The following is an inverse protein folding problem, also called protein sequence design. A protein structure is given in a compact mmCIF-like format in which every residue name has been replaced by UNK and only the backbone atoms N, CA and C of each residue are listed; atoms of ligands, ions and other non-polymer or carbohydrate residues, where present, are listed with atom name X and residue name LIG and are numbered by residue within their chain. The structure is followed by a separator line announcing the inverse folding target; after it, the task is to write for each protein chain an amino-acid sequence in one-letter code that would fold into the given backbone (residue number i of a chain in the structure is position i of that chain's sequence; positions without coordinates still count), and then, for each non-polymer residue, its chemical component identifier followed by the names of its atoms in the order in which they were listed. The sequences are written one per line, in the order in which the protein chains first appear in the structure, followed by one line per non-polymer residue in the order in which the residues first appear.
data_IF_693750335823
#
_entry.id   IF_693750335823
#
_cell.length_a   1.000
_cell.length_b   1.000
_cell.length_c   1.000
_cell.angle_alpha   90.00
_cell.angle_beta   90.00
_cell.angle_gamma   90.00
#
_symmetry.space_group_name_H-M   'P 1'
#
loop_
_entity.id
_entity.type
_entity.pdbx_description
1 polymer ?
#
# COMPACT_ATOMS: atom_id res chain seq x y z
N UNK A 1 -22.31 -16.61 23.58
CA UNK A 1 -23.56 -15.66 23.53
C UNK A 1 -24.50 -16.33 22.77
N UNK A 2 -25.72 -16.53 22.76
CA UNK A 2 -26.76 -17.44 22.14
C UNK A 2 -26.99 -16.76 21.15
N UNK A 3 -26.23 -17.62 19.80
CA UNK A 3 -26.44 -17.60 18.33
C UNK A 3 -26.79 -18.99 17.99
N UNK A 4 -28.11 -18.95 16.92
CA UNK A 4 -28.41 -20.04 16.12
C UNK A 4 -27.67 -20.44 15.25
N UNK A 5 -26.98 -21.72 14.90
CA UNK A 5 -26.55 -22.21 14.28
C UNK A 5 -27.28 -22.89 12.74
N UNK A 6 -26.74 -21.97 11.54
CA UNK A 6 -27.54 -22.22 10.28
C UNK A 6 -26.93 -23.37 9.59
N UNK A 7 -27.39 -24.48 9.59
CA UNK A 7 -26.32 -25.35 8.88
C UNK A 7 -27.22 -26.93 8.92
N UNK A 8 -26.43 -27.93 8.31
CA UNK A 8 -27.10 -29.08 8.46
C UNK A 8 -26.20 -30.03 9.00
N UNK A 9 -27.09 -30.50 10.58
CA UNK A 9 -26.55 -31.50 11.08
C UNK A 9 -25.75 -32.67 10.63
N UNK A 10 -24.78 -32.94 11.37
CA UNK A 10 -23.81 -33.65 10.50
C UNK A 10 -23.47 -34.74 11.88
N UNK A 11 -22.62 -36.35 11.60
CA UNK A 11 -22.29 -36.70 12.67
C UNK A 11 -21.38 -36.12 13.43
N UNK A 12 -21.10 -36.44 15.12
CA UNK A 12 -19.59 -35.19 15.80
C UNK A 12 -18.87 -36.32 15.98
N UNK A 13 -19.19 -37.81 15.18
CA UNK A 13 -18.25 -38.70 15.77
C UNK A 13 -16.83 -38.98 14.81
N UNK A 14 -17.09 -38.39 13.91
CA UNK A 14 -16.05 -37.88 12.83
C UNK A 14 -14.74 -36.93 13.42
N UNK A 15 -14.80 -36.09 14.49
CA UNK A 15 -14.36 -35.43 15.45
C UNK A 15 -13.48 -36.34 16.51
N UNK A 16 -14.19 -37.70 16.56
CA UNK A 16 -14.19 -38.31 18.13
C UNK A 16 -12.39 -38.45 17.65
N UNK A 17 -11.86 -38.10 19.12
CA UNK A 17 -10.60 -38.27 19.69
C UNK A 17 -9.31 -37.65 18.65
N UNK A 18 -9.71 -36.50 17.96
CA UNK A 18 -8.77 -35.79 17.46
C UNK A 18 -7.94 -34.91 18.06
N UNK A 19 -6.65 -35.40 17.30
CA UNK A 19 -4.91 -35.52 18.09
C UNK A 19 -4.79 -34.15 17.82
N UNK A 20 -4.56 -32.85 18.70
CA UNK A 20 -3.64 -31.60 18.67
C UNK A 20 -2.30 -31.86 17.96
N UNK A 21 -2.06 -30.97 16.93
CA UNK A 21 -0.76 -31.34 15.93
C UNK A 21 0.21 -29.74 16.59
N UNK A 22 -0.66 -28.76 16.50
CA UNK A 22 0.06 -27.65 16.23
C UNK A 22 -0.81 -26.22 16.89
N UNK A 23 -0.37 -25.64 17.65
CA UNK A 23 -1.16 -24.62 18.28
C UNK A 23 -0.75 -22.88 17.95
N UNK A 24 -1.41 -22.52 17.16
CA UNK A 24 -1.40 -21.44 16.65
C UNK A 24 -1.50 -20.43 17.50
N UNK A 25 -2.34 -20.12 18.45
CA UNK A 25 -2.93 -19.45 19.33
C UNK A 25 -3.18 -19.66 20.58
N UNK A 26 -2.40 -19.80 21.49
CA UNK A 26 -2.68 -20.18 23.07
C UNK A 26 -3.34 -19.01 24.00
N UNK A 27 -4.27 -18.64 24.31
CA UNK A 27 -4.07 -18.28 25.51
C UNK A 27 -5.50 -18.47 26.27
N UNK A 28 -5.28 -18.90 27.47
CA UNK A 28 -6.05 -19.94 28.44
C UNK A 28 -6.49 -21.00 28.33
N UNK A 29 -5.60 -21.28 27.08
CA UNK A 29 -5.96 -22.58 26.35
C UNK A 29 -5.59 -22.42 24.58
N UNK A 30 -6.33 -23.81 23.80
CA UNK A 30 -5.62 -23.75 22.13
C UNK A 30 -7.20 -23.01 21.89
N UNK A 31 -6.61 -21.72 21.15
CA UNK A 31 -7.64 -20.74 20.90
C UNK A 31 -7.74 -21.08 18.93
N UNK A 32 -6.65 -21.02 18.38
CA UNK A 32 -6.72 -21.38 17.10
C UNK A 32 -5.68 -22.25 16.98
N UNK A 33 -5.92 -23.99 16.42
CA UNK A 33 -4.90 -24.95 16.37
C UNK A 33 -5.17 -26.14 15.20
N UNK A 34 -3.85 -26.38 14.61
CA UNK A 34 -4.49 -27.69 13.81
C UNK A 34 -4.45 -28.90 14.71
N UNK A 35 -5.55 -29.90 13.97
CA UNK A 35 -5.53 -31.43 14.69
C UNK A 35 -5.86 -32.13 13.88
N UNK A 36 -5.41 -33.75 14.18
CA UNK A 36 -5.89 -34.92 13.09
C UNK A 36 -7.04 -35.26 13.46
N UNK A 37 -7.94 -35.16 12.99
CA UNK A 37 -9.17 -36.11 13.22
C UNK A 37 -9.31 -37.33 11.77
N UNK A 38 -10.16 -38.13 11.91
CA UNK A 38 -10.19 -38.88 10.99
C UNK A 38 -10.87 -38.87 9.87
N UNK A 39 -11.07 -37.68 9.32
CA UNK A 39 -11.54 -37.17 8.36
C UNK A 39 -10.51 -36.68 7.11
N UNK A 40 -10.12 -35.59 7.87
CA UNK A 40 -8.68 -34.65 7.45
C UNK A 40 -7.74 -34.36 8.49
N UNK A 41 -6.70 -33.45 7.99
CA UNK A 41 -6.07 -32.64 9.15
C UNK A 41 -7.04 -31.11 8.98
N UNK A 42 -7.06 -31.01 10.21
CA UNK A 42 -8.10 -29.51 10.06
C UNK A 42 -7.27 -28.42 11.38
N UNK A 43 -8.24 -27.07 10.76
CA UNK A 43 -7.93 -25.82 11.62
C UNK A 43 -9.42 -25.73 12.47
N UNK A 44 -8.82 -25.49 13.51
CA UNK A 44 -9.94 -25.34 14.62
C UNK A 44 -9.86 -24.31 14.90
N UNK A 45 -10.71 -22.80 15.06
CA UNK A 45 -10.81 -21.64 15.73
C UNK A 45 -11.93 -21.61 17.00
N UNK A 46 -11.96 -21.64 18.26
CA UNK A 46 -12.89 -21.08 19.06
C UNK A 46 -13.98 -19.47 18.64
N UNK A 47 -14.84 -19.78 18.64
CA UNK A 47 -15.56 -18.54 18.57
C UNK A 47 -16.83 -18.17 19.80
N UNK A 48 -16.87 -19.67 20.75
CA UNK A 48 -17.97 -19.03 21.55
C UNK A 48 -17.44 -20.19 22.93
N UNK A 49 -17.75 -19.60 24.08
CA UNK A 49 -17.28 -20.28 25.49
C UNK A 49 -18.00 -20.31 25.99
N UNK A 50 -18.87 -21.03 27.09
CA UNK A 50 -19.61 -20.76 28.03
C UNK A 50 -19.28 -22.52 29.50
N UNK A 51 -20.07 -22.31 30.07
CA UNK A 51 -19.63 -22.67 31.42
C UNK A 51 -19.69 -23.92 31.17
N UNK A 52 -20.24 -24.68 30.18
CA UNK A 52 -20.52 -26.73 29.66
C UNK A 52 -20.18 -26.98 28.69
N UNK A 53 -20.01 -25.88 27.45
CA UNK A 53 -19.39 -26.54 26.46
C UNK A 53 -18.41 -24.98 25.50
N UNK A 54 -17.55 -25.88 24.60
CA UNK A 54 -16.86 -24.79 23.48
C UNK A 54 -17.31 -24.91 22.07
N UNK A 55 -17.21 -24.39 21.36
CA UNK A 55 -17.37 -23.96 20.10
C UNK A 55 -16.91 -23.60 19.37
N UNK A 56 -16.61 -24.42 18.33
CA UNK A 56 -15.21 -24.16 17.17
C UNK A 56 -15.30 -24.06 15.61
N UNK A 57 -15.04 -23.02 15.30
CA UNK A 57 -15.17 -23.14 13.71
C UNK A 57 -14.07 -24.31 12.88
N UNK A 58 -14.42 -25.08 12.45
CA UNK A 58 -13.35 -25.97 11.85
C UNK A 58 -13.67 -26.21 10.25
N UNK A 59 -12.33 -25.99 9.65
CA UNK A 59 -11.61 -26.05 8.29
C UNK A 59 -10.74 -27.23 7.71
N UNK A 60 -11.16 -27.87 6.98
CA UNK A 60 -9.53 -28.61 6.51
C UNK A 60 -8.59 -27.86 5.99
N UNK A 61 -7.30 -27.70 6.69
CA UNK A 61 -6.33 -27.46 6.75
C UNK A 61 -4.91 -28.46 6.23
N UNK A 62 -4.13 -27.89 5.29
CA UNK A 62 -2.62 -28.78 5.46
C UNK A 62 -1.54 -27.87 5.49
N UNK A 63 -0.19 -28.26 5.65
CA UNK A 63 0.72 -27.86 5.75
C UNK A 63 1.18 -26.71 5.08
N UNK A 64 0.85 -25.93 3.73
CA UNK A 64 0.50 -24.91 2.97
C UNK A 64 -0.02 -23.97 3.45
N UNK A 65 -1.10 -24.43 3.81
CA UNK A 65 -2.52 -23.20 4.56
C UNK A 65 -1.28 -22.87 5.87
N UNK A 66 -1.00 -23.44 6.66
CA UNK A 66 -0.43 -23.53 7.92
C UNK A 66 0.73 -22.25 7.92
N UNK A 67 1.72 -22.92 6.93
CA UNK A 67 2.80 -21.86 6.64
C UNK A 67 2.49 -20.69 6.09
N UNK A 68 1.56 -20.54 5.38
CA UNK A 68 0.52 -19.33 4.87
C UNK A 68 0.48 -18.24 5.59
N UNK A 69 -0.20 -18.66 7.07
CA UNK A 69 -0.62 -18.27 8.30
C UNK A 69 0.59 -17.54 9.20
N UNK A 70 1.52 -18.72 9.15
CA UNK A 70 2.91 -18.80 10.03
C UNK A 70 3.66 -17.40 9.25
N UNK A 71 3.26 -17.51 7.75
CA UNK A 71 4.47 -16.04 7.21
C UNK A 71 3.20 -14.99 6.84
N UNK A 72 1.93 -14.76 7.28
CA UNK A 72 1.44 -13.74 7.50
C UNK A 72 0.76 -13.95 5.88
N UNK A 73 0.88 -14.31 4.55
CA UNK A 73 0.26 -14.74 3.57
C UNK A 73 -1.24 -14.71 3.18
N UNK A 74 -1.76 -14.90 4.55
CA UNK A 74 -2.53 -15.57 4.88
C UNK A 74 -3.80 -15.08 5.94
N UNK A 75 -4.91 -14.56 5.87
CA UNK A 75 -5.33 -14.06 6.82
C UNK A 75 -5.92 -15.24 7.92
N UNK A 76 -6.30 -14.83 8.75
CA UNK A 76 -7.06 -16.32 9.66
C UNK A 76 -8.53 -16.19 8.94
N UNK A 77 -8.90 -15.29 9.03
CA UNK A 77 -10.77 -15.52 8.13
C UNK A 77 -10.60 -15.67 6.84
N UNK A 78 -9.86 -15.83 6.27
CA UNK A 78 -9.26 -16.19 4.69
C UNK A 78 -9.12 -17.75 4.66
N UNK A 79 -8.16 -18.06 5.91
CA UNK A 79 -7.74 -19.74 6.06
C UNK A 79 -9.29 -20.24 5.79
N UNK A 80 -10.35 -19.79 7.22
CA UNK A 80 -11.56 -20.49 7.30
C UNK A 80 -12.45 -20.19 6.39
N UNK A 81 -12.12 -19.56 5.20
CA UNK A 81 -13.49 -19.58 4.12
C UNK A 81 -12.99 -20.40 3.10
N UNK A 82 -13.42 -22.21 4.01
CA UNK A 82 -13.20 -22.65 2.75
C UNK A 82 -14.56 -23.10 2.30
N UNK A 83 -13.97 -24.32 1.48
CA UNK A 83 -16.22 -24.76 0.53
C UNK A 83 -16.63 -26.01 1.55
N UNK A 84 -15.71 -26.21 2.04
CA UNK A 84 -15.78 -27.40 3.44
C UNK A 84 -15.77 -26.61 4.79
N UNK A 85 -17.22 -25.88 5.69
CA UNK A 85 -16.64 -25.81 6.84
C UNK A 85 -18.26 -26.26 8.05
N UNK A 86 -17.53 -26.65 9.38
CA UNK A 86 -17.99 -27.24 9.98
C UNK A 86 -18.35 -25.98 11.36
N UNK A 87 -19.28 -26.47 12.23
CA UNK A 87 -18.80 -25.90 13.74
C UNK A 87 -19.18 -26.87 14.74
N UNK A 88 -18.03 -26.98 15.17
CA UNK A 88 -18.14 -27.90 16.38
C UNK A 88 -18.22 -27.61 17.78
N UNK A 89 -19.32 -28.52 18.41
CA UNK A 89 -19.26 -28.29 19.70
C UNK A 89 -18.41 -29.55 20.33
N UNK A 90 -17.99 -28.68 21.53
CA UNK A 90 -17.10 -30.01 22.51
C UNK A 90 -17.26 -29.44 23.92
N UNK A 91 -17.25 -30.51 25.02
CA UNK A 91 -16.84 -30.08 26.10
C UNK A 91 -15.69 -29.58 26.45
N UNK A 92 -15.11 -29.21 27.54
CA UNK A 92 -14.24 -28.55 27.75
C UNK A 92 -12.79 -29.66 27.60
N UNK A 93 -12.82 -30.92 27.67
CA UNK A 93 -12.29 -32.24 27.64
C UNK A 93 -12.06 -32.06 26.33
N UNK A 94 -12.56 -31.72 25.30
CA UNK A 94 -12.31 -31.92 23.85
C UNK A 94 -13.55 -32.78 23.31
N UNK A 95 -14.06 -33.62 23.79
CA UNK A 95 -14.85 -34.52 23.66
C UNK A 95 -16.23 -33.71 22.66
N UNK A 96 -16.38 -34.54 21.24
CA UNK A 96 -17.53 -33.79 20.31
C UNK A 96 -18.74 -33.82 20.73
N UNK A 97 -19.38 -33.06 21.21
CA UNK A 97 -20.81 -33.13 21.39
C UNK A 97 -21.71 -33.43 20.14
N UNK A 98 -21.67 -31.97 19.39
CA UNK A 98 -22.57 -32.13 18.41
C UNK A 98 -21.64 -31.16 16.91
N UNK A 99 -22.54 -31.75 15.51
CA UNK A 99 -21.73 -31.04 14.57
C UNK A 99 -22.88 -30.41 13.48
N UNK A 100 -22.49 -29.28 13.00
CA UNK A 100 -23.01 -28.64 11.87
C UNK A 100 -21.98 -28.02 10.76
N UNK A 101 -22.78 -28.92 9.82
CA UNK A 101 -21.54 -28.33 8.44
C UNK A 101 -22.72 -26.95 7.83
N UNK A 102 -22.19 -25.86 7.55
CA UNK A 102 -22.02 -24.97 7.26
C UNK A 102 -21.25 -23.94 6.33
N UNK A 103 -21.66 -22.54 5.98
CA UNK A 103 -20.43 -21.36 5.58
C UNK A 103 -20.47 -20.16 5.84
N UNK A 104 -19.16 -19.87 5.96
CA UNK A 104 -18.67 -18.70 6.32
C UNK A 104 -20.01 -17.50 6.17
N UNK A 105 -20.72 -17.57 5.24
CA UNK A 105 -21.32 -16.12 5.21
C UNK A 105 -22.83 -16.67 6.26
N UNK A 106 -23.24 -17.85 6.45
CA UNK A 106 -24.20 -18.32 7.31
C UNK A 106 -23.84 -17.73 9.10
N UNK A 107 -22.69 -17.79 9.25
CA UNK A 107 -21.80 -17.49 11.02
C UNK A 107 -22.25 -16.19 11.14
N UNK A 108 -22.51 -15.76 12.11
CA UNK A 108 -22.33 -13.99 12.54
C UNK A 108 -21.34 -13.36 12.26
N UNK A 109 -21.32 -11.79 11.94
CA UNK A 109 -20.03 -11.36 11.78
C UNK A 109 -19.04 -10.63 12.90
N UNK A 110 -19.99 -10.93 14.44
CA UNK A 110 -19.46 -10.67 15.94
C UNK A 110 -18.97 -11.68 16.46
N UNK A 111 -18.71 -12.96 15.44
CA UNK A 111 -17.85 -14.42 15.60
C UNK A 111 -16.74 -14.78 14.79
N UNK A 112 -16.64 -14.14 13.88
CA UNK A 112 -15.57 -13.89 12.86
C UNK A 112 -14.48 -13.11 13.00
N UNK A 113 -13.32 -13.44 12.72
CA UNK A 113 -12.21 -12.55 12.76
C UNK A 113 -12.49 -11.80 11.94
N UNK A 114 -11.96 -10.17 12.46
CA UNK A 114 -11.82 -9.12 11.67
C UNK A 114 -11.16 -9.83 10.24
N UNK A 115 -12.02 -8.75 9.27
CA UNK A 115 -11.25 -9.02 7.63
C UNK A 115 -10.11 -8.42 7.71
N UNK A 116 -8.83 -9.04 7.03
CA UNK A 116 -7.56 -8.65 7.21
C UNK A 116 -7.10 -8.88 7.73
N UNK A 117 -7.41 -9.67 9.48
CA UNK A 117 -6.33 -9.44 10.12
C UNK A 117 -5.56 -10.79 10.42
N UNK A 118 -4.79 -11.08 9.85
CA UNK A 118 -2.93 -11.78 10.61
C UNK A 118 -3.10 -12.94 12.06
N UNK A 119 -2.60 -13.55 11.55
CA UNK A 119 -2.04 -14.80 12.89
C UNK A 119 -1.63 -14.08 14.10
N UNK A 120 -0.70 -12.82 13.64
CA UNK A 120 0.39 -12.37 14.76
C UNK A 120 0.40 -10.69 14.32
N UNK A 121 0.78 -9.88 15.18
CA UNK A 121 0.78 -8.42 15.53
C UNK A 121 1.58 -8.26 14.43
N UNK A 122 2.86 -8.65 14.27
CA UNK A 122 3.65 -8.48 13.62
C UNK A 122 3.92 -8.91 11.36
N UNK A 123 2.93 -9.52 11.87
CA UNK A 123 3.03 -10.08 10.53
C UNK A 123 1.49 -9.22 9.95
N UNK A 124 1.37 -8.50 10.33
CA UNK A 124 0.24 -6.82 9.93
C UNK A 124 0.95 -6.36 9.07
N UNK A 125 0.43 -6.27 7.68
CA UNK A 125 0.96 -5.42 6.42
C UNK A 125 1.91 -3.80 7.19
N UNK A 126 2.82 -3.90 6.64
CA UNK A 126 3.53 -2.53 7.09
C UNK A 126 2.88 -1.19 5.90
N UNK A 127 2.24 -1.68 4.84
CA UNK A 127 1.47 -1.10 4.08
C UNK A 127 0.03 -1.65 3.04
N UNK A 128 -0.50 -0.94 2.88
CA UNK A 128 -1.91 -1.83 1.78
C UNK A 128 -2.61 -0.91 1.31
N UNK A 129 -3.10 -0.70 -0.16
CA UNK A 129 -3.57 0.15 -0.63
C UNK A 129 -4.85 -1.04 -1.49
N UNK A 130 -5.81 -0.64 -1.33
CA UNK A 130 -6.81 -0.97 -2.07
C UNK A 130 -7.57 -0.35 -3.13
N UNK A 131 -8.04 -1.10 -4.21
CA UNK A 131 -8.50 0.04 -5.32
C UNK A 131 -9.71 -0.51 -5.03
N UNK A 132 -10.79 -0.12 -5.06
CA UNK A 132 -12.33 0.41 -5.02
C UNK A 132 -12.76 0.35 -6.21
N UNK A 133 -14.12 -0.47 -7.02
CA UNK A 133 -14.70 -0.22 -8.11
C UNK A 133 -15.15 -1.37 -8.85
N UNK A 134 -16.08 -0.80 -9.45
CA UNK A 134 -17.04 -1.84 -9.96
C UNK A 134 -16.27 -2.62 -11.17
N UNK A 135 -16.56 -4.47 -11.06
CA UNK A 135 -16.22 -5.01 -11.82
C UNK A 135 -14.73 -5.53 -11.48
N UNK A 136 -13.95 -5.15 -10.11
CA UNK A 136 -12.55 -5.54 -9.63
C UNK A 136 -13.03 -6.56 -8.90
N UNK A 137 -12.77 -7.95 -9.93
CA UNK A 137 -12.91 -9.15 -9.45
C UNK A 137 -11.82 -10.13 -9.53
N UNK A 138 -11.56 -11.46 -8.65
CA UNK A 138 -10.29 -12.28 -9.61
C UNK A 138 -10.25 -12.56 -10.94
N UNK A 139 -9.59 -12.20 -11.70
CA UNK A 139 -9.11 -12.82 -13.31
C UNK A 139 -9.61 -11.31 -14.03
N UNK A 140 -10.51 -10.12 -13.86
CA UNK A 140 -10.79 -9.07 -14.20
C UNK A 140 -10.26 -7.68 -14.35
N UNK A 141 -9.39 -7.53 -13.19
CA UNK A 141 -8.91 -6.65 -12.67
C UNK A 141 -7.82 -6.23 -13.73
N UNK A 142 -8.06 -4.86 -14.49
CA UNK A 142 -7.73 -4.42 -15.27
C UNK A 142 -5.81 -4.32 -15.17
N UNK A 143 -4.57 -4.44 -15.94
CA UNK A 143 -3.52 -4.33 -16.01
C UNK A 143 -3.49 -2.66 -15.38
N UNK A 144 -3.76 -1.73 -15.78
CA UNK A 144 -3.50 -0.32 -15.33
C UNK A 144 -4.00 -0.24 -13.81
N UNK A 145 -5.04 -0.67 -13.50
CA UNK A 145 -5.28 -0.72 -11.83
C UNK A 145 -4.32 -1.60 -11.36
N UNK A 146 -3.54 -2.58 -11.59
CA UNK A 146 -2.60 -3.47 -10.63
C UNK A 146 -1.44 -2.66 -11.04
N UNK A 147 -1.09 -1.95 -12.07
CA UNK A 147 -0.09 -0.68 -11.59
C UNK A 147 0.03 0.19 -10.99
N UNK A 148 -1.10 0.84 -11.29
CA UNK A 148 -1.84 2.21 -10.19
C UNK A 148 -1.48 2.20 -8.97
N UNK A 149 -1.53 0.66 -8.52
CA UNK A 149 -1.85 0.40 -7.00
C UNK A 149 0.14 0.04 -6.09
N UNK A 150 0.31 -0.51 -7.68
CA UNK A 150 2.10 -0.91 -6.95
C UNK A 150 2.90 0.29 -7.20
N UNK A 151 2.58 1.11 -8.11
CA UNK A 151 3.37 1.90 -8.46
C UNK A 151 2.72 2.97 -7.29
N UNK A 152 1.55 3.28 -7.39
CA UNK A 152 1.36 4.19 -6.10
C UNK A 152 1.45 4.19 -5.15
N UNK A 153 1.48 3.24 -4.29
CA UNK A 153 2.02 2.79 -3.17
C UNK A 153 3.83 3.04 -2.85
N UNK A 154 4.35 2.39 -3.51
CA UNK A 154 5.66 2.65 -3.87
C UNK A 154 6.17 4.38 -4.01
N UNK A 155 5.27 5.03 -4.89
CA UNK A 155 5.84 6.27 -4.89
C UNK A 155 5.31 7.43 -4.10
N UNK A 156 4.11 6.73 -3.38
CA UNK A 156 3.95 7.50 -2.14
C UNK A 156 4.44 7.74 -1.11
N UNK A 157 5.14 6.62 -0.71
CA UNK A 157 6.21 6.57 0.55
C UNK A 157 7.95 7.44 -0.10
N UNK A 158 8.09 7.44 -1.11
CA UNK A 158 9.32 7.65 -1.49
C UNK A 158 9.40 9.68 -1.55
N UNK A 159 8.11 9.67 -2.04
CA UNK A 159 7.98 11.36 -2.23
C UNK A 159 7.43 11.86 -0.59
N UNK A 160 6.88 10.94 0.19
CA UNK A 160 7.11 11.20 1.82
C UNK A 160 8.31 11.05 2.38
N UNK A 161 9.19 10.22 2.26
CA UNK A 161 10.58 9.96 2.62
C UNK A 161 11.39 11.55 2.04
N UNK A 162 11.52 11.75 1.07
CA UNK A 162 12.10 12.80 0.44
C UNK A 162 11.50 14.19 1.00
N UNK A 163 10.54 14.49 1.54
CA UNK A 163 9.85 15.44 2.43
C UNK A 163 10.43 15.20 4.01
N UNK A 164 10.52 14.23 4.84
CA UNK A 164 10.77 14.19 5.74
C UNK A 164 12.01 14.25 5.99
N UNK A 165 13.15 13.99 5.16
CA UNK A 165 14.62 13.93 5.33
C UNK A 165 14.93 15.23 4.41
N UNK A 166 14.24 16.33 4.08
CA UNK A 166 14.55 17.62 2.99
C UNK A 166 15.41 17.21 2.05
N UNK A 167 15.67 15.85 1.33
CA UNK A 167 16.27 15.54 0.47
C UNK A 167 16.70 16.52 -0.74
N UNK A 168 18.03 17.60 -0.94
CA UNK A 168 18.10 18.43 -1.81
C UNK A 168 18.35 17.02 -3.42
N UNK A 169 17.70 17.03 -4.14
CA UNK A 169 17.45 16.50 -5.40
C UNK A 169 18.11 15.48 -6.03
N UNK A 170 19.57 15.85 -5.37
CA UNK A 170 21.17 15.25 -6.41
C UNK A 170 22.12 14.72 -5.42
N UNK A 171 21.94 14.50 -4.07
CA UNK A 171 23.30 14.25 -3.69
C UNK A 171 23.20 13.44 -2.55
N UNK A 172 23.97 12.11 -2.68
CA UNK A 172 24.18 11.25 -1.63
C UNK A 172 23.54 9.68 -2.13
N UNK A 173 23.95 8.32 -1.61
CA UNK A 173 23.68 6.88 -1.54
C UNK A 173 22.45 6.83 -0.41
N UNK A 174 21.00 7.19 -0.99
CA UNK A 174 20.42 6.43 -0.02
C UNK A 174 20.87 5.81 1.32
N UNK A 175 20.12 5.66 2.20
CA UNK A 175 20.37 4.83 3.42
C UNK A 175 20.10 3.49 3.20
N UNK A 176 20.31 2.81 3.69
CA UNK A 176 19.80 1.34 3.76
C UNK A 176 18.37 0.96 4.08
N UNK A 177 17.72 1.82 5.03
CA UNK A 177 16.44 2.07 5.66
C UNK A 177 15.44 2.66 4.64
N UNK A 178 16.17 3.48 3.82
CA UNK A 178 15.36 4.29 2.61
C UNK A 178 15.24 3.12 1.55
N UNK A 179 16.14 2.95 0.90
CA UNK A 179 15.76 1.73 0.06
C UNK A 179 15.01 0.15 0.15
N UNK A 180 15.03 -0.19 1.44
CA UNK A 180 14.31 -0.93 1.91
C UNK A 180 12.60 -0.10 1.61
N UNK A 181 12.55 0.80 2.02
CA UNK A 181 10.98 1.30 1.81
C UNK A 181 10.55 1.60 0.33
N UNK A 182 11.88 1.54 -0.42
CA UNK A 182 10.95 1.38 -1.63
C UNK A 182 10.67 -0.04 -2.69
N UNK A 183 11.48 -0.57 -1.94
CA UNK A 183 11.38 -2.46 -2.44
C UNK A 183 10.46 -3.07 -1.30
N UNK A 184 9.53 -2.81 -0.61
CA UNK A 184 8.77 -3.35 0.31
C UNK A 184 8.66 -4.78 -0.43
N UNK A 185 8.70 -6.00 -0.26
CA UNK A 185 8.03 -7.19 -0.60
C UNK A 185 6.45 -7.40 -0.44
N UNK A 186 5.86 -7.97 -1.71
CA UNK A 186 4.12 -7.81 -1.82
C UNK A 186 3.96 -9.47 -1.15
N UNK A 187 3.24 -8.68 0.34
CA UNK A 187 2.77 -10.02 0.90
C UNK A 187 1.64 -10.87 0.00
N UNK A 188 0.64 -10.10 0.14
CA UNK A 188 -0.54 -10.75 -0.91
C UNK A 188 -1.34 -10.06 -1.35
N UNK A 189 -2.15 -10.39 -2.34
CA UNK A 189 -3.25 -9.76 -3.55
C UNK A 189 -4.60 -10.61 -2.89
N UNK A 190 -5.67 -9.08 -2.53
CA UNK A 190 -7.39 -9.81 -2.37
C UNK A 190 -7.91 -9.76 -3.49
N UNK A 191 -8.55 -9.68 -3.86
CA UNK A 191 -9.81 -9.73 -4.97
C UNK A 191 -11.54 -9.35 -4.31
N UNK A 192 -12.24 -8.83 -4.99
CA UNK A 192 -13.41 -8.20 -5.16
C UNK A 192 -13.41 -6.86 -3.89
N UNK A 193 -12.80 -6.16 -4.90
CA UNK A 193 -11.70 -5.11 -4.36
C UNK A 193 -10.41 -5.51 -5.33
N UNK A 194 -9.41 -4.68 -5.68
CA UNK A 194 -7.60 -4.90 -5.83
C UNK A 194 -6.76 -4.72 -4.84
N UNK A 195 -6.42 -5.37 -3.60
CA UNK A 195 -5.58 -5.04 -3.01
C UNK A 195 -4.20 -5.34 -2.91
N UNK A 196 -3.52 -4.73 -2.77
CA UNK A 196 -1.61 -5.17 -2.71
C UNK A 196 -1.30 -4.62 -1.42
N UNK A 197 -0.94 -5.12 -0.71
CA UNK A 197 -0.31 -5.68 0.36
C UNK A 197 0.88 -6.04 0.78
N UNK A 198 1.63 -4.83 1.58
CA UNK A 198 3.58 -4.98 1.62
C UNK A 198 4.42 -5.03 3.24
N UNK A 199 4.70 -6.44 3.21
CA UNK A 199 5.56 -6.53 4.07
C UNK A 199 6.83 -6.04 4.52
N UNK A 200 6.99 -5.72 5.72
CA UNK A 200 9.09 -5.82 6.18
C UNK A 200 9.48 -7.06 5.59
N UNK A 201 11.02 -6.78 5.19
CA UNK A 201 11.57 -8.11 4.95
C UNK A 201 11.60 -9.13 6.02
N UNK A 202 11.89 -10.05 5.63
CA UNK A 202 11.72 -11.08 7.38
C UNK A 202 12.60 -10.92 8.13
N UNK A 203 14.00 -10.60 7.80
CA UNK A 203 14.46 -9.95 9.04
C UNK A 203 14.15 -8.87 10.06
N UNK A 204 13.73 -8.22 10.09
CA UNK A 204 12.58 -7.55 10.89
C UNK A 204 11.37 -7.64 11.59
N UNK A 205 10.59 -8.28 10.83
CA UNK A 205 9.26 -9.12 11.22
C UNK A 205 9.36 -9.61 12.58
N UNK A 206 10.19 -10.11 13.02
CA UNK A 206 10.30 -10.42 14.63
C UNK A 206 10.83 -9.16 15.49
N UNK A 207 11.39 -8.37 15.06
CA UNK A 207 12.21 -7.33 15.59
C UNK A 207 11.57 -5.86 15.89
N UNK A 208 10.28 -6.10 14.94
CA UNK A 208 9.54 -4.41 15.09
C UNK A 208 9.60 -3.56 16.36
N UNK A 209 10.06 -3.95 17.08
CA UNK A 209 10.17 -2.69 18.52
C UNK A 209 11.85 -2.28 19.06
N UNK A 210 12.26 -2.59 18.24
CA UNK A 210 14.24 -2.11 18.91
C UNK A 210 15.00 -1.42 18.15
N UNK A 211 15.12 -1.19 16.41
CA UNK A 211 15.96 0.14 16.02
C UNK A 211 15.71 0.95 15.54
N UNK A 212 16.57 1.75 15.41
CA UNK A 212 16.55 3.09 14.57
C UNK A 212 15.93 3.37 13.45
N UNK A 213 16.05 2.56 12.72
CA UNK A 213 15.63 2.47 11.66
C UNK A 213 13.99 2.35 11.41
N UNK A 214 13.37 1.78 12.32
CA UNK A 214 12.11 1.37 12.38
C UNK A 214 11.43 2.70 12.78
N UNK A 215 12.27 4.22 13.89
CA UNK A 215 11.83 5.28 13.99
C UNK A 215 11.62 6.06 12.32
N UNK A 216 12.16 5.89 11.93
CA UNK A 216 12.62 6.39 10.67
C UNK A 216 10.99 5.93 9.44
N UNK A 217 10.85 4.67 9.58
CA UNK A 217 9.47 4.32 8.65
C UNK A 217 8.31 4.72 9.51
N UNK A 218 8.58 4.55 10.77
CA UNK A 218 7.39 5.19 11.33
C UNK A 218 6.51 6.99 10.84
N UNK A 219 8.33 7.49 11.50
CA UNK A 219 8.33 9.34 11.29
C UNK A 219 7.40 9.23 9.29
N UNK A 220 7.88 8.62 8.38
CA UNK A 220 7.53 8.34 6.88
C UNK A 220 5.96 8.30 6.86
N UNK A 221 5.26 7.42 7.65
CA UNK A 221 4.43 6.80 7.82
C UNK A 221 3.40 7.53 8.41
N UNK A 222 3.54 8.15 9.25
CA UNK A 222 2.98 9.12 10.32
C UNK A 222 2.84 10.18 9.61
N UNK A 223 3.56 10.69 8.77
CA UNK A 223 4.03 12.46 8.19
C UNK A 223 2.53 12.04 6.73
N UNK A 224 3.04 10.56 6.49
CA UNK A 224 1.94 10.34 5.60
C UNK A 224 0.54 9.98 5.83
N UNK A 225 0.23 9.76 6.77
CA UNK A 225 -1.09 9.61 7.49
C UNK A 225 -1.64 10.93 8.19
N UNK A 226 -0.96 11.96 8.72
CA UNK A 226 -1.16 13.20 8.75
C UNK A 226 -1.66 13.82 7.54
N UNK A 227 -0.97 13.50 6.58
CA UNK A 227 -1.25 14.29 4.71
C UNK A 227 -2.80 13.66 4.66
N UNK A 228 -2.79 12.48 4.34
CA UNK A 228 -4.36 11.90 4.26
C UNK A 228 -5.06 12.23 5.30
N UNK A 229 -4.85 12.37 6.56
CA UNK A 229 -5.98 12.97 7.27
C UNK A 229 -6.87 14.44 6.65
N UNK A 230 -5.61 15.20 6.86
CA UNK A 230 -5.36 16.56 6.38
C UNK A 230 -6.08 16.69 4.83
N UNK A 231 -6.31 15.65 3.90
CA UNK A 231 -6.65 15.53 2.68
C UNK A 231 -8.30 14.84 2.14
N UNK A 232 -8.59 14.60 3.62
CA UNK A 232 -9.72 13.83 4.04
C UNK A 232 -11.18 14.87 4.63
N UNK A 233 -10.32 15.47 5.55
CA UNK A 233 -11.17 16.71 6.25
C UNK A 233 -11.71 17.62 5.99
N UNK A 234 -11.40 17.97 4.38
CA UNK A 234 -11.81 19.30 4.02
C UNK A 234 -13.33 19.62 3.65
N UNK A 235 -13.70 20.33 4.32
CA UNK A 235 -14.93 20.73 4.25
C UNK A 235 -14.93 22.15 3.14
N UNK A 236 -15.65 22.39 2.59
CA UNK A 236 -15.58 23.53 1.29
C UNK A 236 -15.15 24.65 1.92
N UNK A 237 -13.73 25.27 1.25
CA UNK A 237 -13.14 26.47 1.44
C UNK A 237 -12.11 26.46 2.89
N UNK A 238 -11.55 25.47 3.05
CA UNK A 238 -10.55 25.15 3.67
C UNK A 238 -9.33 24.90 2.80
N UNK A 239 -8.29 25.87 3.33
CA UNK A 239 -6.66 25.94 2.53
C UNK A 239 -5.82 25.24 3.02
N UNK A 240 -6.06 24.43 4.04
CA UNK A 240 -5.18 23.10 4.79
C UNK A 240 -4.47 22.50 3.93
N UNK A 241 -4.52 21.95 2.83
CA UNK A 241 -3.59 21.47 1.77
C UNK A 241 -2.77 22.79 1.18
N UNK A 242 -3.23 23.42 0.73
CA UNK A 242 -2.00 24.38 0.12
C UNK A 242 -0.88 25.04 1.38
N UNK A 243 -0.67 24.33 2.28
CA UNK A 243 -0.10 24.43 3.23
C UNK A 243 1.22 23.17 3.21
N UNK A 244 0.87 22.32 2.69
CA UNK A 244 1.29 21.32 2.51
C UNK A 244 2.49 21.11 1.58
N UNK A 245 3.70 20.98 1.64
CA UNK A 245 4.73 20.84 0.74
C UNK A 245 4.36 20.12 -0.65
N UNK A 246 4.88 20.13 -1.63
CA UNK A 246 4.78 19.68 -2.87
C UNK A 246 4.91 18.42 -3.00
N UNK A 247 5.94 18.08 -2.40
CA UNK A 247 6.62 16.56 -2.26
C UNK A 247 4.88 15.64 -1.08
N UNK A 248 4.59 16.44 -0.65
CA UNK A 248 3.46 15.35 0.45
C UNK A 248 2.00 15.52 -0.65
N UNK A 249 2.19 16.49 -1.61
CA UNK A 249 0.80 16.73 -2.32
C UNK A 249 0.83 15.43 -3.55
N UNK A 250 2.49 15.29 -4.04
CA UNK A 250 2.30 14.32 -4.94
C UNK A 250 1.99 13.36 -4.20
N UNK A 251 2.78 12.34 -3.09
CA UNK A 251 2.53 11.42 -2.67
C UNK A 251 1.00 11.38 -2.23
N UNK A 252 -0.37 12.13 -2.02
CA UNK A 252 -1.23 12.13 -1.97
C UNK A 252 -1.60 11.81 -3.10
N UNK A 253 -1.60 12.68 -4.43
CA UNK A 253 -1.90 12.36 -5.70
C UNK A 253 -1.69 11.01 -6.28
N UNK A 254 -0.90 10.06 -5.88
CA UNK A 254 -0.85 8.86 -5.89
C UNK A 254 -1.22 7.76 -5.64
N UNK A 255 -1.68 8.23 -3.80
CA UNK A 255 -2.93 7.77 -3.19
C UNK A 255 -4.35 7.66 -3.67
N UNK A 256 -4.75 8.88 -4.72
CA UNK A 256 -5.86 8.93 -4.54
C UNK A 256 -6.53 8.47 -5.97
N UNK A 257 -7.66 8.07 -6.64
CA UNK A 257 -8.02 7.48 -7.12
C UNK A 257 -8.04 8.02 -7.87
N UNK A 258 -8.45 7.66 -9.88
CA UNK A 258 -8.38 8.45 -11.16
C UNK A 258 -10.38 8.96 -11.22
N UNK A 259 -10.18 10.50 -11.63
CA UNK A 259 -10.99 11.09 -11.60
C UNK A 259 -12.22 10.71 -12.90
N UNK A 260 -11.39 9.31 -13.25
CA UNK A 260 -12.58 8.86 -14.40
C UNK A 260 -12.18 7.35 -14.43
N UNK A 261 -12.96 6.05 -15.00
CA UNK A 261 -12.36 4.98 -14.96
C UNK A 261 -13.31 4.06 -13.99
N UNK A 262 -12.57 2.52 -13.61
CA UNK A 262 -13.28 1.72 -13.13
C UNK A 262 -13.21 1.97 -11.41
N UNK A 263 -12.02 2.62 -11.23
CA UNK A 263 -11.61 2.57 -9.93
C UNK A 263 -12.43 3.87 -9.25
N UNK A 264 -13.22 3.86 -8.27
CA UNK A 264 -13.96 5.12 -7.67
C UNK A 264 -13.53 5.52 -6.06
N UNK A 265 -12.43 4.82 -5.24
CA UNK A 265 -11.91 4.78 -3.99
C UNK A 265 -10.60 4.16 -3.82
N UNK A 266 -9.90 4.31 -3.18
CA UNK A 266 -8.68 3.68 -2.61
C UNK A 266 -8.69 3.63 -1.46
N UNK A 267 -8.56 2.70 -0.53
CA UNK A 267 -8.60 2.60 1.04
C UNK A 267 -6.75 2.35 0.89
N UNK A 268 -6.37 3.09 2.04
CA UNK A 268 -5.17 2.93 2.15
C UNK A 268 -4.76 2.41 3.69
N UNK A 269 -3.60 1.64 4.53
CA UNK A 269 -3.85 1.28 5.73
C UNK A 269 -2.30 0.94 6.40
N UNK A 270 -2.15 -0.31 7.15
CA UNK A 270 -1.03 -0.99 7.22
C UNK A 270 -0.58 -0.22 8.40
N UNK A 271 0.65 -0.96 9.16
CA UNK A 271 1.25 -0.84 10.38
C UNK A 271 2.18 0.68 10.36
N UNK A 272 2.53 1.16 9.53
CA UNK A 272 3.84 2.50 9.64
C UNK A 272 2.69 3.28 9.37
N UNK A 273 1.37 3.79 9.13
CA UNK A 273 0.85 4.61 9.36
C UNK A 273 0.20 5.16 10.98
N UNK A 274 1.24 3.91 11.68
CA UNK A 274 0.78 4.45 13.17
C UNK A 274 -0.05 3.64 13.57
N UNK A 275 -1.52 3.35 12.98
CA UNK A 275 -2.61 2.14 13.27
C UNK A 275 -2.33 0.96 12.94
N UNK A 276 -2.36 -0.15 12.64
CA UNK A 276 -2.65 -1.13 11.87
C UNK A 276 -3.78 -1.78 11.39
N UNK A 277 -4.69 -1.21 12.64
CA UNK A 277 -6.50 -1.85 12.31
C UNK A 277 -7.38 -0.51 11.54
N UNK A 278 -6.51 0.50 11.37
CA UNK A 278 -6.93 1.98 10.90
C UNK A 278 -6.95 1.75 9.45
N UNK A 279 -7.80 2.16 8.52
CA UNK A 279 -7.72 2.25 7.15
C UNK A 279 -8.58 3.71 7.19
N UNK A 280 -7.81 4.66 5.82
CA UNK A 280 -8.34 5.80 5.60
C UNK A 280 -9.01 5.69 3.82
N UNK A 281 -9.87 6.36 3.66
CA UNK A 281 -10.45 6.25 2.30
C UNK A 281 -10.15 7.47 1.67
N UNK A 282 -10.37 7.46 0.54
CA UNK A 282 -10.43 8.42 -0.57
C UNK A 282 -11.07 7.92 -1.40
N UNK A 283 -11.46 9.29 -1.91
CA UNK A 283 -12.43 9.25 -3.35
C UNK A 283 -11.99 10.25 -4.07
N UNK A 284 -13.28 10.30 -5.88
CA UNK A 284 -13.15 11.24 -6.63
C UNK A 284 -13.25 12.85 -6.22
N UNK A 285 -13.30 13.03 -4.98
CA UNK A 285 -13.76 14.25 -4.03
C UNK A 285 -12.42 14.65 -3.33
N UNK A 286 -12.17 13.87 -2.60
CA UNK A 286 -10.78 13.99 -2.37
C UNK A 286 -9.93 14.43 -3.53
N UNK A 287 -9.26 13.35 -4.35
CA UNK A 287 -8.68 13.63 -5.74
C UNK A 287 -8.54 14.65 -6.11
N UNK A 288 -9.70 15.68 -6.65
CA UNK A 288 -10.14 17.00 -6.97
C UNK A 288 -9.68 18.07 -5.93
N UNK A 289 -9.70 17.44 -4.75
CA UNK A 289 -8.87 19.01 -3.99
C UNK A 289 -7.34 18.48 -3.84
N UNK A 290 -6.64 17.64 -3.69
CA UNK A 290 -5.30 17.44 -3.85
C UNK A 290 -4.77 17.80 -5.27
N UNK A 291 -5.56 17.44 -6.24
CA UNK A 291 -5.39 18.18 -7.75
C UNK A 291 -4.99 19.46 -7.95
N UNK A 292 -6.28 20.25 -7.33
CA UNK A 292 -6.30 21.78 -7.08
C UNK A 292 -5.39 22.52 -6.52
N UNK A 293 -4.80 21.60 -5.17
CA UNK A 293 -3.75 22.05 -4.27
C UNK A 293 -2.59 22.47 -4.87
N UNK A 294 -2.25 20.87 -5.25
CA UNK A 294 -1.00 20.51 -6.51
C UNK A 294 -0.78 21.43 -7.11
N UNK A 295 -1.96 21.83 -7.95
CA UNK A 295 -2.29 23.13 -9.22
C UNK A 295 -1.34 24.69 -8.48
N UNK A 296 -2.15 24.69 -7.82
CA UNK A 296 -2.05 26.19 -6.84
C UNK A 296 -0.72 26.56 -6.41
N UNK A 297 -0.06 25.41 -5.88
CA UNK A 297 1.51 25.39 -5.19
C UNK A 297 2.53 25.63 -5.93
N UNK A 298 2.34 24.35 -7.20
CA UNK A 298 2.92 24.50 -8.22
C UNK A 298 2.33 25.98 -9.30
N UNK A 299 2.00 26.82 -9.09
CA UNK A 299 1.68 27.84 -9.90
C UNK A 299 2.14 29.20 -9.02
N UNK A 300 2.39 28.73 -7.66
CA UNK A 300 2.95 29.78 -6.80
C UNK A 300 4.83 29.20 -6.94
N UNK A 301 5.27 28.47 -7.10
CA UNK A 301 6.50 27.66 -7.08
C UNK A 301 7.20 27.77 -8.17
N UNK A 302 6.45 27.59 -9.66
CA UNK A 302 7.09 27.07 -10.83
C UNK A 302 6.46 28.32 -11.71
N UNK A 303 7.22 28.23 -12.85
CA UNK A 303 6.39 29.37 -13.57
C UNK A 303 7.34 29.02 -15.04
N UNK A 304 5.98 28.74 -15.71
CA UNK A 304 6.39 28.69 -17.46
C UNK A 304 7.11 29.23 -18.08
N UNK A 305 8.68 28.77 -18.86
CA UNK A 305 9.20 29.88 -19.30
C UNK A 305 10.30 28.90 -20.44
N UNK A 306 10.30 29.94 -21.94
CA UNK A 306 10.83 29.23 -22.93
C UNK A 306 11.76 30.31 -23.05
N UNK A 307 12.93 30.06 -22.22
CA UNK A 307 14.21 31.16 -22.67
C UNK A 307 15.14 30.28 -24.03
N UNK A 308 15.82 30.76 -24.60
CA UNK A 308 16.43 30.39 -25.66
C UNK A 308 17.77 30.60 -25.74
N UNK A 309 18.79 29.65 -26.10
CA UNK A 309 20.62 29.67 -25.99
C UNK A 309 20.87 28.67 -26.23
N UNK A 310 22.42 28.21 -26.18
CA UNK A 310 22.93 27.41 -26.53
C UNK A 310 23.53 26.20 -25.52
N UNK A 311 23.24 25.24 -25.63
CA UNK A 311 23.78 23.63 -24.89
C UNK A 311 24.90 24.01 -24.93
N UNK A 312 25.92 24.02 -23.42
CA UNK A 312 26.87 24.52 -23.41
C UNK A 312 27.87 23.02 -22.41
N UNK A 313 27.20 22.77 -21.43
CA UNK A 313 27.30 21.34 -20.44
C UNK A 313 26.67 20.49 -20.44
N UNK A 314 26.67 19.38 -20.75
CA UNK A 314 25.80 18.43 -20.88
C UNK A 314 26.29 17.33 -19.76
N UNK A 315 25.60 17.11 -18.41
CA UNK A 315 25.53 15.48 -17.79
C UNK A 315 24.66 14.66 -17.81
N UNK A 316 25.16 13.95 -18.52
CA UNK A 316 24.50 12.35 -18.98
C UNK A 316 24.21 11.69 -17.89
N UNK A 317 24.77 11.55 -16.99
CA UNK A 317 24.46 10.62 -16.30
C UNK A 317 23.29 11.33 -15.50
N UNK A 318 22.91 12.70 -15.19
CA UNK A 318 22.00 13.38 -14.76
C UNK A 318 21.11 13.56 -15.57
N UNK A 319 20.79 13.61 -16.51
CA UNK A 319 19.60 13.95 -17.54
C UNK A 319 20.23 15.37 -17.57
N UNK A 320 21.20 16.28 -17.23
CA UNK A 320 20.77 17.99 -17.02
C UNK A 320 21.48 18.28 -18.27
N UNK A 321 22.00 19.78 -18.18
CA UNK A 321 22.65 20.82 -19.22
C UNK A 321 22.35 22.00 -18.82
N UNK A 322 23.13 22.66 -18.71
CA UNK A 322 23.59 24.44 -18.94
C UNK A 322 23.14 25.15 -19.59
N UNK A 323 22.02 25.89 -20.11
CA UNK A 323 21.92 26.89 -21.20
C UNK A 323 22.68 28.23 -21.03
N UNK A 324 23.04 28.55 -21.86
CA UNK A 324 24.11 29.84 -22.10
C UNK A 324 23.54 30.60 -23.02
N UNK A 325 24.16 31.89 -23.10
CA UNK A 325 23.96 32.90 -24.32
C UNK A 325 22.36 33.59 -24.15
N UNK A 326 21.73 33.15 -23.25
CA UNK A 326 20.13 33.59 -22.79
C UNK A 326 19.79 34.79 -23.00
N UNK A 327 18.40 35.32 -23.94
CA UNK A 327 17.99 36.95 -23.60
C UNK A 327 18.08 37.14 -22.25
N UNK A 328 17.94 36.60 -21.15
CA UNK A 328 18.21 37.48 -20.16
C UNK A 328 19.65 37.39 -19.06
N UNK A 329 20.30 37.00 -20.13
CA UNK A 329 22.16 36.80 -19.53
C UNK A 329 22.47 36.18 -18.43
N UNK A 330 21.62 34.60 -18.39
CA UNK A 330 21.41 33.95 -17.27
C UNK A 330 21.88 32.65 -17.77
N UNK A 331 23.01 31.78 -16.93
CA UNK A 331 22.93 30.72 -16.91
C UNK A 331 21.70 29.62 -16.41
N UNK A 332 20.83 28.85 -17.07
CA UNK A 332 19.75 28.14 -16.88
C UNK A 332 20.21 26.82 -16.61
N UNK A 333 20.12 26.06 -15.52
CA UNK A 333 20.60 24.52 -14.85
C UNK A 333 18.94 24.05 -15.60
N UNK A 334 18.84 23.12 -16.92
CA UNK A 334 18.05 22.54 -17.34
C UNK A 334 18.02 21.21 -17.26
N UNK A 335 16.97 20.26 -16.84
CA UNK A 335 16.92 19.08 -16.35
C UNK A 335 15.93 18.85 -17.81
N UNK A 336 16.16 17.19 -18.26
CA UNK A 336 15.44 16.41 -19.40
C UNK A 336 14.83 15.28 -18.77
N UNK A 337 13.86 14.62 -19.47
CA UNK A 337 13.59 13.23 -19.69
C UNK A 337 14.49 12.57 -20.67
N UNK A 338 14.56 11.41 -20.78
CA UNK A 338 15.40 10.51 -21.47
C UNK A 338 14.78 10.47 -23.19
N UNK A 339 13.07 10.88 -22.91
CA UNK A 339 12.67 11.26 -24.42
C UNK A 339 13.70 12.31 -25.65
N UNK A 340 13.63 13.72 -25.00
CA UNK A 340 14.41 14.01 -25.62
C UNK A 340 16.08 14.45 -25.71
N UNK A 341 16.70 13.12 -25.13
CA UNK A 341 17.93 13.09 -24.65
C UNK A 341 18.28 13.44 -26.17
N UNK A 342 18.31 12.62 -27.49
CA UNK A 342 18.95 12.75 -28.60
C UNK A 342 19.23 13.87 -29.36
N UNK A 343 17.49 14.59 -29.00
CA UNK A 343 17.64 16.02 -29.54
C UNK A 343 18.65 17.13 -28.44
N UNK A 344 18.98 17.24 -27.50
CA UNK A 344 19.72 17.59 -26.51
C UNK A 344 20.80 17.38 -26.81
N UNK A 345 21.11 16.22 -27.38
CA UNK A 345 22.55 15.49 -27.45
C UNK A 345 23.14 16.41 -28.65
N UNK A 346 22.44 16.42 -30.02
CA UNK A 346 22.67 16.96 -31.25
C UNK A 346 23.12 18.06 -30.87
N UNK A 347 21.84 19.21 -30.47
CA UNK A 347 22.14 20.55 -29.77
C UNK A 347 23.38 20.76 -29.41
N UNK A 348 23.83 19.81 -28.50
CA UNK A 348 25.19 19.77 -27.64
C UNK A 348 26.26 19.77 -28.78
N UNK A 349 26.41 18.89 -29.78
CA UNK A 349 27.64 18.36 -30.32
C UNK A 349 27.44 19.48 -31.36
N UNK A 350 26.61 20.02 -31.67
CA UNK A 350 26.62 21.11 -33.25
C UNK A 350 26.76 22.35 -32.64
N UNK A 351 26.69 22.70 -31.50
CA UNK A 351 26.36 23.85 -30.85
C UNK A 351 25.46 24.66 -31.42
N UNK A 352 23.91 23.95 -31.68
CA UNK A 352 22.82 24.62 -32.24
C UNK A 352 22.01 25.45 -30.70
N UNK A 353 21.87 26.57 -31.59
CA UNK A 353 20.99 27.38 -30.69
C UNK A 353 19.71 26.88 -30.72
N UNK A 354 19.08 26.62 -29.69
CA UNK A 354 17.83 25.67 -29.15
C UNK A 354 16.54 26.64 -28.21
N UNK A 355 15.43 26.71 -28.48
CA UNK A 355 14.24 27.58 -27.93
C UNK A 355 13.99 26.33 -26.80
N UNK A 356 13.72 26.57 -25.51
CA UNK A 356 13.69 25.38 -24.70
C UNK A 356 12.47 25.50 -23.89
N UNK A 357 11.32 25.02 -23.98
CA UNK A 357 10.13 24.83 -22.95
C UNK A 357 9.92 24.54 -21.69
N UNK A 358 9.69 24.61 -21.10
CA UNK A 358 9.90 23.81 -19.36
C UNK A 358 9.32 24.55 -18.28
N UNK A 359 9.57 24.38 -17.38
CA UNK A 359 8.62 24.78 -15.87
C UNK A 359 10.02 25.16 -15.00
N UNK A 360 10.24 26.47 -14.75
CA UNK A 360 11.03 27.00 -14.09
C UNK A 360 11.11 27.24 -12.43
N UNK A 361 11.81 25.63 -11.42
CA UNK A 361 11.54 26.30 -9.77
C UNK A 361 11.99 27.24 -9.78
N UNK A 362 10.72 28.20 -9.43
CA UNK A 362 11.28 29.53 -8.76
C UNK A 362 11.90 30.02 -7.30
N UNK A 363 12.68 28.67 -6.58
CA UNK A 363 13.51 28.68 -5.50
C UNK A 363 14.81 28.78 -6.08
N UNK A 364 15.15 27.84 -7.26
CA UNK A 364 16.33 27.55 -7.48
C UNK A 364 16.97 27.57 -9.19
N UNK A 365 15.84 28.21 -10.10
CA UNK A 365 15.86 28.92 -11.39
C UNK A 365 16.23 27.32 -11.90
N UNK A 366 15.98 26.13 -11.86
CA UNK A 366 16.04 25.12 -12.59
C UNK A 366 14.84 24.80 -13.67
N UNK A 367 15.33 24.10 -14.69
CA UNK A 367 14.05 24.21 -15.49
C UNK A 367 13.97 22.84 -15.53
N UNK A 368 12.83 22.18 -15.96
CA UNK A 368 12.66 21.09 -16.48
C UNK A 368 12.17 21.21 -17.28
N UNK A 369 12.62 20.73 -18.30
CA UNK A 369 12.56 20.76 -19.51
C UNK A 369 11.25 19.97 -20.68
N UNK A 370 10.64 20.28 -21.24
CA UNK A 370 9.84 19.24 -21.77
C UNK A 370 9.38 19.17 -23.44
N UNK A 371 9.96 20.41 -23.82
CA UNK A 371 10.43 20.11 -25.33
C UNK A 371 11.79 21.13 -26.06
N UNK A 372 12.57 20.98 -26.56
CA UNK A 372 14.03 21.01 -27.72
C UNK A 372 13.10 21.59 -28.50
N UNK A 373 13.60 22.82 -29.20
CA UNK A 373 13.24 23.03 -30.67
C UNK A 373 14.58 23.63 -31.07
N UNK A 374 14.98 23.67 -32.20
CA UNK A 374 16.29 24.32 -32.96
C UNK A 374 15.44 25.30 -33.11
N UNK A 375 16.34 26.55 -33.06
CA UNK A 375 15.99 27.75 -33.91
C UNK A 375 16.76 27.82 -34.62
N UNK A 376 16.19 27.95 -35.97
CA UNK A 376 17.23 28.32 -37.41
C UNK A 376 17.01 29.96 -37.18
N UNK A 377 18.48 30.13 -37.73
CA UNK A 377 18.99 31.18 -38.10
C UNK A 377 18.49 31.91 -39.36
N UNK A 378 17.85 32.76 -39.20
CA UNK A 378 16.89 33.88 -40.02
C UNK A 378 18.25 34.80 -41.18
#
# INVERSE_FOLDING_TARGET
MDWNIKGLACSSSDFDGFEIQSILIDVDGPRLFSAQTRVCTALFMLVDENESSMRFVVVPTDDRMLAKLESGSLTVRAALDQPLLWVLETSHSFCPKNAWRTTLAELPESILPQKGRMLRAHLQPAFRLRAIGEGLSAGTVPASVIRQVVEGASTALRKTAAHVFKEPSKQGRASNSRRRLYDLPVQHFAYNSFEVAFSLPNTQQERLLQDEDDAEMFLIGNTLADAIIRSTGIKDGDSTLETLDIELLEALEKLVPPLSGTVTEFEVGGTILGQADKSFRLDRDTSKHVKRALQSVRNKEEKTTTPEGLVSQMDRDNLSFTLRQTSDNRDHVCAFSSEIFDEVMDAFVHENRVAISGRETLKNGNIDVSILNKVNAD
#
